data_IF_354527574624
#
_entry.id   IF_354527574624
#
_cell.length_a   1.000
_cell.length_b   1.000
_cell.length_c   1.000
_cell.angle_alpha   90.00
_cell.angle_beta   90.00
_cell.angle_gamma   90.00
#
_symmetry.space_group_name_H-M   'P 1'
#
loop_
_entity.id
_entity.type
_entity.pdbx_description
1 polymer ?
#
# COMPACT_ATOMS: atom_id res chain seq x y z
N UNK A 1 35.62 -7.09 7.00
CA UNK A 1 35.81 -6.42 6.97
C UNK A 1 35.25 -5.71 5.62
N UNK A 2 34.52 -6.10 4.88
CA UNK A 2 33.90 -6.09 3.17
C UNK A 2 32.72 -5.67 3.91
N UNK A 3 31.55 -6.00 4.66
CA UNK A 3 30.31 -5.95 4.82
C UNK A 3 30.24 -4.28 5.00
N UNK A 4 31.22 -3.48 5.36
CA UNK A 4 30.87 -2.40 5.98
C UNK A 4 30.90 -0.98 5.16
N UNK A 5 30.92 -1.58 3.30
CA UNK A 5 31.27 -0.72 2.41
C UNK A 5 29.65 -0.40 1.69
N UNK A 6 28.89 -2.01 1.57
CA UNK A 6 27.71 -1.62 0.61
C UNK A 6 26.43 -1.06 1.44
N UNK A 7 27.09 -1.09 3.09
CA UNK A 7 25.46 -0.42 3.86
C UNK A 7 25.80 1.02 4.58
N UNK A 8 26.20 1.85 3.46
CA UNK A 8 26.36 3.53 3.64
C UNK A 8 25.16 4.12 3.80
N UNK A 9 23.92 3.76 3.29
CA UNK A 9 23.48 4.86 3.17
C UNK A 9 21.89 3.74 4.21
N UNK A 10 21.88 2.60 5.11
CA UNK A 10 20.81 2.07 5.58
C UNK A 10 21.24 2.80 7.06
N UNK A 11 20.77 3.92 7.31
CA UNK A 11 20.76 4.36 8.86
C UNK A 11 20.11 2.67 9.73
N UNK A 12 20.14 2.29 10.36
CA UNK A 12 19.53 1.52 11.50
C UNK A 12 19.44 2.10 12.58
N UNK A 13 18.19 2.23 12.63
CA UNK A 13 18.26 2.99 14.08
C UNK A 13 17.64 2.52 15.45
N UNK A 14 18.70 2.01 16.02
CA UNK A 14 18.53 0.12 17.33
C UNK A 14 17.60 0.85 18.45
N UNK A 15 16.68 0.72 18.22
CA UNK A 15 15.68 0.57 19.52
C UNK A 15 15.33 -0.84 19.08
N UNK A 16 15.50 -1.85 20.64
CA UNK A 16 14.93 -3.02 20.58
C UNK A 16 13.43 -3.15 20.24
N UNK A 17 13.56 -4.20 19.58
CA UNK A 17 11.76 -5.13 19.39
C UNK A 17 12.06 -5.08 17.79
N UNK A 18 11.77 -6.75 17.61
CA UNK A 18 12.63 -7.58 15.73
C UNK A 18 11.92 -6.04 14.86
N UNK A 19 13.11 -5.31 13.90
CA UNK A 19 12.64 -4.31 13.92
C UNK A 19 12.08 -4.97 12.38
N UNK A 20 10.58 -4.72 11.63
CA UNK A 20 9.98 -4.53 10.47
C UNK A 20 11.06 -3.34 9.52
N UNK A 21 11.89 -3.65 8.87
CA UNK A 21 12.39 -2.71 8.03
C UNK A 21 11.40 -1.63 8.06
N UNK A 22 11.58 -0.19 7.95
CA UNK A 22 11.06 1.04 7.38
C UNK A 22 11.16 0.86 6.08
N UNK A 23 10.19 0.50 5.27
CA UNK A 23 10.02 0.52 4.15
C UNK A 23 10.50 1.54 2.97
N UNK A 24 9.82 2.92 3.25
CA UNK A 24 10.13 4.06 3.25
C UNK A 24 11.46 4.39 3.07
N UNK A 25 12.50 3.76 4.17
CA UNK A 25 14.02 3.62 4.21
C UNK A 25 14.45 3.05 3.57
N UNK A 26 14.19 1.78 3.14
CA UNK A 26 13.95 0.63 2.37
C UNK A 26 14.78 1.16 0.82
N UNK A 27 13.73 1.86 0.15
CA UNK A 27 13.41 2.25 -1.28
C UNK A 27 14.02 3.20 -1.10
N UNK A 28 14.41 4.48 -0.33
CA UNK A 28 14.63 6.05 -0.13
C UNK A 28 13.63 6.77 -0.94
N UNK A 29 12.70 6.74 -0.27
CA UNK A 29 12.05 7.38 -0.32
C UNK A 29 10.61 8.13 0.77
N UNK A 30 11.06 9.50 0.76
CA UNK A 30 9.97 10.15 1.93
C UNK A 30 9.00 9.73 2.46
N UNK A 31 8.26 9.59 3.28
CA UNK A 31 6.99 9.25 4.35
C UNK A 31 5.70 10.09 3.35
N UNK A 32 5.21 8.90 2.40
CA UNK A 32 4.37 9.58 1.84
C UNK A 32 3.44 9.06 1.47
N UNK A 33 1.97 9.43 1.30
CA UNK A 33 0.91 8.59 0.39
C UNK A 33 1.18 8.60 -1.12
N UNK A 34 0.91 10.29 -1.80
CA UNK A 34 1.99 10.16 -3.10
C UNK A 34 3.16 10.28 -3.13
N UNK A 35 3.27 9.02 -4.18
CA UNK A 35 4.64 8.70 -4.70
C UNK A 35 5.40 8.44 -6.14
N UNK A 36 5.92 8.60 -6.66
CA UNK A 36 6.40 8.13 -7.70
C UNK A 36 6.39 6.95 -8.24
N UNK A 37 5.65 6.36 -8.54
CA UNK A 37 5.44 4.40 -8.93
C UNK A 37 6.88 4.18 -9.56
N UNK A 38 7.36 5.03 -10.81
CA UNK A 38 7.94 4.78 -11.86
C UNK A 38 9.32 4.71 -11.22
N UNK A 39 9.82 5.69 -10.16
CA UNK A 39 11.10 5.60 -9.20
C UNK A 39 11.10 4.50 -8.08
N UNK A 40 9.91 4.28 -7.76
CA UNK A 40 9.51 3.02 -6.49
C UNK A 40 10.12 1.62 -7.13
N UNK A 41 9.74 1.26 -8.87
CA UNK A 41 10.08 0.23 -9.51
C UNK A 41 11.55 0.30 -9.81
N UNK A 42 11.98 1.32 -10.52
CA UNK A 42 13.04 1.12 -10.95
C UNK A 42 13.89 1.19 -9.34
N UNK A 43 13.88 1.23 -8.61
CA UNK A 43 14.60 1.10 -7.02
C UNK A 43 14.49 -0.38 -7.01
N UNK A 44 13.35 -0.46 -6.86
CA UNK A 44 12.88 -2.10 -6.46
C UNK A 44 14.04 -3.17 -7.30
N UNK A 45 14.06 -2.83 -8.71
CA UNK A 45 14.64 -4.28 -9.73
C UNK A 45 16.34 -3.66 -9.44
N UNK A 46 16.56 -2.41 -9.26
CA UNK A 46 18.21 -2.58 -8.41
C UNK A 46 18.59 -3.15 -7.33
N UNK A 47 17.66 -2.60 -6.40
CA UNK A 47 17.82 -3.62 -5.09
C UNK A 47 17.28 -5.55 -5.49
N UNK A 48 16.61 -5.69 -6.08
CA UNK A 48 16.45 -6.97 -6.53
C UNK A 48 18.03 -7.49 -7.18
N UNK A 49 17.94 -7.13 -8.12
CA UNK A 49 19.31 -7.30 -8.80
C UNK A 49 20.68 -7.17 -8.00
N UNK A 50 20.81 -6.50 -6.56
CA UNK A 50 22.14 -6.45 -5.70
C UNK A 50 21.68 -7.64 -5.24
N UNK A 51 20.80 -7.85 -4.55
CA UNK A 51 20.57 -9.03 -3.54
C UNK A 51 19.58 -10.48 -3.85
N UNK A 52 19.91 -10.66 -5.12
CA UNK A 52 19.61 -11.51 -5.82
C UNK A 52 19.47 -13.42 -4.88
N UNK A 53 19.14 -14.17 -4.25
CA UNK A 53 19.47 -15.30 -3.64
C UNK A 53 20.51 -15.89 -4.51
N UNK A 54 20.65 -15.97 -5.98
CA UNK A 54 21.76 -17.07 -6.87
C UNK A 54 22.58 -16.08 -6.80
N UNK A 55 23.28 -14.57 -6.59
CA UNK A 55 24.48 -14.21 -6.63
C UNK A 55 25.48 -14.48 -5.32
N UNK A 56 24.75 -15.18 -4.42
CA UNK A 56 25.03 -15.40 -3.18
C UNK A 56 25.20 -17.11 -2.88
N UNK A 57 24.77 -17.63 -4.03
CA UNK A 57 24.65 -19.12 -3.99
C UNK A 57 26.29 -19.82 -3.42
N UNK A 58 27.20 -19.17 -4.14
CA UNK A 58 28.77 -19.61 -3.76
C UNK A 58 29.44 -19.10 -2.33
N UNK A 59 28.75 -17.94 -1.80
CA UNK A 59 28.58 -17.39 -0.77
C UNK A 59 28.63 -18.06 0.95
N UNK A 60 29.44 -17.54 1.98
CA UNK A 60 28.86 -18.68 3.10
C UNK A 60 27.11 -18.55 3.31
N UNK A 61 27.34 -19.69 3.83
CA UNK A 61 25.66 -19.46 4.50
C UNK A 61 25.17 -18.28 5.05
N UNK A 62 26.01 -17.71 6.16
CA UNK A 62 25.31 -16.08 6.64
C UNK A 62 25.03 -15.19 5.34
N UNK A 63 25.96 -15.16 4.88
CA UNK A 63 25.50 -13.97 3.28
C UNK A 63 24.35 -14.84 2.71
N UNK A 64 23.75 -16.23 2.40
CA UNK A 64 22.98 -16.38 1.68
C UNK A 64 21.68 -16.17 2.63
N UNK A 65 21.42 -16.38 3.82
CA UNK A 65 20.81 -15.95 4.62
C UNK A 65 20.33 -14.37 4.71
N UNK A 66 21.00 -13.70 4.71
CA UNK A 66 20.80 -12.07 4.71
C UNK A 66 20.32 -11.86 3.56
N UNK A 67 21.37 -12.21 2.92
CA UNK A 67 20.24 -12.10 0.78
C UNK A 67 19.21 -12.43 0.99
N UNK A 68 18.95 -13.76 1.19
CA UNK A 68 17.21 -14.05 1.01
C UNK A 68 16.14 -13.42 2.17
N UNK A 69 16.82 -13.29 3.24
CA UNK A 69 16.16 -12.12 4.00
C UNK A 69 15.96 -10.52 3.55
N UNK A 70 16.96 -9.92 2.91
CA UNK A 70 17.02 -8.53 2.17
C UNK A 70 15.45 -9.11 1.25
N UNK A 71 16.06 -9.59 0.04
CA UNK A 71 15.25 -10.00 -1.11
C UNK A 71 13.38 -10.15 -0.82
N UNK A 72 13.31 -10.66 0.48
CA UNK A 72 12.04 -11.44 0.97
C UNK A 72 11.55 -9.54 1.67
N UNK A 73 12.13 -8.80 1.93
CA UNK A 73 11.55 -7.41 2.72
C UNK A 73 11.70 -6.61 1.82
N UNK A 74 12.47 -6.64 0.42
CA UNK A 74 12.22 -5.85 -0.39
C UNK A 74 11.06 -6.57 -1.28
N UNK A 75 10.58 -7.54 -1.85
CA UNK A 75 9.73 -7.56 -2.00
C UNK A 75 8.24 -7.14 -1.14
N UNK A 76 8.38 -7.96 -0.14
CA UNK A 76 7.21 -7.04 0.93
C UNK A 76 6.86 -5.45 0.81
N UNK A 77 8.03 -4.87 0.85
CA UNK A 77 7.84 -3.60 0.90
C UNK A 77 7.43 -3.18 -0.47
N UNK A 78 7.91 -3.16 -1.19
CA UNK A 78 7.21 -3.37 -2.76
C UNK A 78 6.15 -3.11 -3.00
N UNK A 79 5.01 -4.45 -3.03
CA UNK A 79 4.01 -4.56 -2.39
C UNK A 79 3.01 -3.71 -1.37
N UNK A 80 3.37 -3.77 -0.33
CA UNK A 80 3.11 -2.46 0.35
C UNK A 80 2.87 -1.11 -0.55
N UNK A 81 3.92 -0.47 -0.97
CA UNK A 81 4.15 1.00 -1.53
C UNK A 81 3.14 1.14 -2.61
N UNK A 82 3.59 -0.33 -3.70
CA UNK A 82 2.79 -0.05 -4.73
C UNK A 82 1.14 0.17 -4.93
N UNK A 83 0.27 -0.56 -3.65
CA UNK A 83 -0.98 -0.71 -3.83
C UNK A 83 -1.43 0.61 -2.82
N UNK A 84 -2.09 1.72 -3.51
CA UNK A 84 -2.52 3.18 -3.05
C UNK A 84 -3.19 2.60 -1.44
N UNK A 85 -3.99 1.22 -1.64
CA UNK A 85 -4.63 0.80 0.12
C UNK A 85 -3.67 0.51 1.19
N UNK A 86 -2.72 -0.10 0.35
CA UNK A 86 -1.39 -1.00 1.35
C UNK A 86 -0.84 0.25 1.65
N UNK A 87 -0.32 1.72 0.97
CA UNK A 87 0.76 2.46 1.36
C UNK A 87 0.08 3.31 2.11
N UNK A 88 -1.30 3.48 2.00
CA UNK A 88 -2.54 4.36 2.97
C UNK A 88 -2.36 3.75 4.22
N UNK A 89 -2.22 2.01 4.72
CA UNK A 89 -2.14 1.60 5.47
C UNK A 89 -1.27 1.91 6.46
N UNK A 90 -0.06 1.07 5.30
CA UNK A 90 1.85 1.10 6.27
C UNK A 90 1.77 3.15 6.64
N UNK A 91 1.70 3.64 5.77
CA UNK A 91 1.68 5.35 6.33
C UNK A 91 0.68 5.60 7.46
N UNK A 92 0.04 4.85 7.54
CA UNK A 92 -0.79 5.29 9.33
C UNK A 92 0.09 4.60 10.55
N UNK A 93 0.24 3.52 9.85
CA UNK A 93 1.31 2.30 11.37
C UNK A 93 2.21 3.21 11.10
N UNK A 94 2.90 3.87 9.92
CA UNK A 94 4.12 4.56 10.39
C UNK A 94 3.95 5.90 11.15
N UNK A 95 2.88 6.38 11.20
CA UNK A 95 2.66 7.86 11.94
C UNK A 95 1.85 7.15 13.23
N UNK A 96 1.64 5.78 13.75
CA UNK A 96 1.40 5.29 15.08
C UNK A 96 -0.27 5.44 14.94
N UNK A 97 -0.80 4.79 14.42
CA UNK A 97 -2.48 4.87 13.90
C UNK A 97 -2.64 3.68 14.84
N UNK A 98 -3.58 3.40 15.36
CA UNK A 98 -3.86 1.97 15.52
C UNK A 98 -5.08 1.63 14.39
N UNK A 99 -4.80 0.72 13.70
CA UNK A 99 -5.59 0.50 12.58
C UNK A 99 -7.03 -0.13 13.31
N UNK A 100 -6.87 -1.03 14.47
CA UNK A 100 -7.96 -1.74 15.05
C UNK A 100 -8.53 -0.92 15.73
N UNK A 101 -8.37 -0.05 15.95
CA UNK A 101 -9.11 1.34 16.86
C UNK A 101 -10.22 1.83 15.57
N UNK A 102 -9.43 2.17 14.77
CA UNK A 102 -9.59 2.79 13.68
C UNK A 102 -11.23 2.23 12.74
N UNK A 103 -10.61 0.64 12.78
CA UNK A 103 -11.49 -0.05 12.17
C UNK A 103 -13.59 0.01 12.83
N UNK A 104 -12.96 0.24 14.19
CA UNK A 104 -14.37 0.38 15.44
C UNK A 104 -14.96 1.38 15.10
N UNK A 105 -14.22 2.43 14.72
CA UNK A 105 -14.97 3.60 14.31
C UNK A 105 -15.73 3.71 12.94
N UNK A 106 -16.91 4.23 12.98
CA UNK A 106 -17.87 4.52 11.67
C UNK A 106 -17.83 5.02 10.70
N UNK A 107 -17.27 5.04 9.45
CA UNK A 107 -17.30 5.50 8.62
C UNK A 107 -18.34 6.40 7.98
N UNK A 108 -19.52 6.90 8.60
CA UNK A 108 -20.44 7.37 8.13
C UNK A 108 -21.34 6.65 7.85
N UNK A 109 -23.01 7.48 8.69
CA UNK A 109 -24.18 6.39 7.80
C UNK A 109 -24.48 6.95 6.40
N UNK A 110 -23.55 7.60 5.69
CA UNK A 110 -23.90 8.32 4.19
C UNK A 110 -22.74 7.44 3.32
N UNK A 111 -21.70 7.35 4.08
CA UNK A 111 -21.06 6.45 3.27
C UNK A 111 -21.46 4.82 2.63
N UNK A 112 -21.72 4.61 4.37
CA UNK A 112 -21.95 2.94 4.78
C UNK A 112 -23.77 2.89 3.33
N UNK A 113 -24.68 3.55 3.55
CA UNK A 113 -26.04 4.25 2.78
C UNK A 113 -25.24 3.50 0.92
N UNK A 114 -24.08 4.36 0.59
CA UNK A 114 -23.48 4.40 -1.17
C UNK A 114 -23.06 3.29 -1.39
N UNK A 115 -22.11 2.66 0.09
CA UNK A 115 -21.40 1.25 -0.27
C UNK A 115 -23.05 0.03 -0.23
N UNK A 116 -23.56 0.41 0.23
CA UNK A 116 -24.86 -0.71 -0.17
C UNK A 116 -25.31 -0.97 -1.25
N UNK A 117 -25.80 0.41 -1.47
CA UNK A 117 -26.55 0.44 -3.21
C UNK A 117 -25.42 0.16 -4.53
N UNK A 118 -24.78 0.52 -4.02
CA UNK A 118 -23.34 0.23 -4.90
C UNK A 118 -22.94 -1.15 -4.84
N UNK A 119 -23.57 -1.98 -4.17
CA UNK A 119 -22.94 -3.43 -3.94
C UNK A 119 -24.28 -4.13 -4.46
N UNK A 120 -25.42 -3.26 -4.15
CA UNK A 120 -26.88 -3.76 -4.16
C UNK A 120 -27.04 -4.49 -6.29
N UNK A 121 -26.41 -3.01 -6.68
CA UNK A 121 -26.58 -2.83 -8.33
C UNK A 121 -25.28 -3.53 -8.70
N UNK A 122 -23.98 -4.13 -8.14
CA UNK A 122 -23.30 -4.77 -8.75
C UNK A 122 -23.98 -6.10 -8.52
N UNK A 123 -24.14 -6.67 -7.40
CA UNK A 123 -25.00 -8.18 -7.42
C UNK A 123 -26.02 -8.09 -9.07
N UNK A 124 -26.45 -7.10 -9.33
CA UNK A 124 -27.55 -7.83 -10.56
C UNK A 124 -26.72 -7.34 -11.45
N UNK A 125 -25.56 -6.88 -11.68
CA UNK A 125 -24.64 -6.84 -12.65
C UNK A 125 -24.91 -7.09 -14.11
N UNK A 126 -25.38 -8.64 -14.01
CA UNK A 126 -25.63 -9.65 -14.92
C UNK A 126 -26.99 -9.59 -15.52
N UNK A 127 -27.58 -8.57 -14.99
CA UNK A 127 -29.02 -7.66 -15.77
C UNK A 127 -28.42 -6.74 -16.38
N UNK A 128 -27.87 -6.09 -16.28
CA UNK A 128 -27.68 -4.75 -17.16
C UNK A 128 -27.00 -4.73 -18.16
N UNK A 129 -27.29 -3.84 -18.96
CA UNK A 129 -26.75 -3.35 -20.32
C UNK A 129 -25.87 -3.10 -20.46
N UNK A 130 -24.97 -3.19 -21.51
CA UNK A 130 -23.57 -2.42 -21.06
C UNK A 130 -23.21 -0.96 -21.00
N UNK A 131 -24.24 -0.42 -20.87
CA UNK A 131 -24.23 0.88 -20.51
C UNK A 131 -24.22 1.51 -19.28
N UNK A 132 -25.52 0.45 -18.57
CA UNK A 132 -25.86 0.73 -17.15
C UNK A 132 -24.31 -0.04 -16.27
N UNK A 133 -23.78 -1.13 -16.94
CA UNK A 133 -22.95 -1.20 -16.22
C UNK A 133 -21.79 -0.55 -16.26
N UNK A 134 -21.14 -0.16 -17.62
CA UNK A 134 -20.07 1.05 -17.80
C UNK A 134 -20.55 2.26 -16.49
N UNK A 135 -21.67 2.70 -16.74
CA UNK A 135 -22.28 3.90 -15.71
C UNK A 135 -21.67 3.35 -13.93
N UNK A 136 -22.45 2.29 -13.71
CA UNK A 136 -21.53 1.83 -12.39
C UNK A 136 -20.60 1.42 -12.23
N UNK A 137 -19.57 1.21 -13.37
CA UNK A 137 -18.12 0.75 -13.11
C UNK A 137 -17.43 2.46 -12.63
N UNK A 138 -18.04 3.82 -13.35
CA UNK A 138 -17.58 4.77 -13.75
C UNK A 138 -17.98 5.36 -12.07
N UNK A 139 -19.02 5.52 -11.65
CA UNK A 139 -19.47 5.88 -10.33
C UNK A 139 -18.52 4.97 -9.08
N UNK A 140 -18.49 3.56 -8.86
CA UNK A 140 -17.61 3.49 -8.00
C UNK A 140 -15.98 3.59 -8.64
N UNK A 141 -15.83 4.31 -9.06
CA UNK A 141 -14.00 4.59 -9.43
C UNK A 141 -14.08 5.86 -9.17
N UNK A 142 -14.88 6.63 -8.94
CA UNK A 142 -15.69 8.29 -9.11
C UNK A 142 -15.30 7.95 -7.24
N UNK A 143 -15.91 7.33 -6.90
CA UNK A 143 -15.98 7.10 -5.26
C UNK A 143 -14.95 7.13 -4.69
N UNK A 144 -14.03 5.50 -5.30
CA UNK A 144 -13.14 5.64 -4.91
C UNK A 144 -12.17 6.46 -4.75
N UNK A 145 -11.79 7.55 -6.57
CA UNK A 145 -10.78 8.53 -6.37
C UNK A 145 -11.18 9.67 -5.55
N UNK A 146 -12.31 10.00 -5.05
CA UNK A 146 -12.73 11.02 -3.95
C UNK A 146 -11.93 10.76 -2.28
N UNK A 147 -12.23 9.28 -1.94
CA UNK A 147 -11.61 8.79 -0.76
C UNK A 147 -10.64 8.63 -0.87
N UNK A 148 -9.93 8.29 -2.02
CA UNK A 148 -8.20 8.70 -2.17
C UNK A 148 -7.34 10.04 -2.25
N UNK A 149 -8.53 10.90 -2.85
CA UNK A 149 -7.79 12.55 -2.88
C UNK A 149 -8.07 13.16 -1.19
N UNK A 150 -9.12 12.51 -0.67
CA UNK A 150 -9.39 13.21 0.44
C UNK A 150 -8.52 12.74 1.78
N UNK A 151 -7.95 11.02 1.64
CA UNK A 151 -7.01 10.21 2.35
C UNK A 151 -5.83 11.49 2.10
N UNK A 152 -5.21 11.36 0.85
CA UNK A 152 -4.12 12.12 0.79
C UNK A 152 -3.93 13.69 1.23
N UNK A 153 -4.90 14.44 1.01
CA UNK A 153 -5.19 15.70 1.78
C UNK A 153 -4.81 15.85 3.04
N UNK A 154 -5.60 14.83 3.96
CA UNK A 154 -5.56 14.50 5.70
C UNK A 154 -4.49 14.60 5.89
N UNK A 155 -3.31 13.51 4.93
CA UNK A 155 -2.08 12.90 5.37
C UNK A 155 -1.32 13.56 5.41
N UNK A 156 -1.78 15.10 4.40
CA UNK A 156 -0.52 15.95 3.66
C UNK A 156 -0.67 17.10 5.04
N UNK A 157 -2.25 17.41 5.59
CA UNK A 157 -2.20 18.07 7.04
C UNK A 157 -1.81 17.05 7.97
N UNK A 158 -1.15 16.02 8.17
CA UNK A 158 -1.08 15.66 9.32
C UNK A 158 -2.63 14.90 10.02
N UNK A 159 -4.00 14.97 9.76
CA UNK A 159 -4.88 14.90 10.02
C UNK A 159 -5.28 13.30 10.01
N UNK A 160 -4.20 12.44 11.16
CA UNK A 160 -4.81 11.44 10.53
C UNK A 160 -5.62 10.61 11.30
N UNK A 161 -6.50 10.82 11.97
CA UNK A 161 -8.10 10.24 12.29
C UNK A 161 -8.80 10.58 11.01
N UNK A 162 -8.64 11.56 10.51
CA UNK A 162 -9.68 11.86 8.96
C UNK A 162 -9.18 11.43 7.91
N UNK A 163 -7.30 10.86 7.66
CA UNK A 163 -6.67 9.97 6.65
C UNK A 163 -7.57 8.37 7.56
N UNK A 164 -7.29 7.69 8.91
CA UNK A 164 -8.19 6.30 8.93
C UNK A 164 -9.36 6.61 7.91
N UNK A 165 -9.96 6.98 8.08
CA UNK A 165 -11.74 7.33 8.33
C UNK A 165 -11.59 7.46 6.02
N UNK A 166 -10.65 8.28 5.30
CA UNK A 166 -10.93 7.48 4.68
C UNK A 166 -9.99 5.88 3.49
N UNK A 167 -9.05 6.38 4.78
CA UNK A 167 -8.93 4.47 4.35
C UNK A 167 -9.53 3.35 4.91
N UNK A 168 -10.40 3.32 5.58
CA UNK A 168 -11.51 2.30 5.64
C UNK A 168 -12.37 2.68 4.42
N UNK A 169 -12.74 3.87 3.92
CA UNK A 169 -13.61 4.03 2.68
C UNK A 169 -13.14 3.61 1.37
N UNK A 170 -11.21 3.58 1.53
CA UNK A 170 -10.99 2.89 0.36
C UNK A 170 -10.95 1.40 0.12
N UNK A 171 -10.79 1.06 1.21
CA UNK A 171 -10.65 -0.57 2.04
C UNK A 171 -12.19 -1.23 1.51
N UNK A 172 -13.37 -0.78 1.43
CA UNK A 172 -14.59 -0.71 1.24
C UNK A 172 -14.63 -0.72 -0.90
N UNK A 173 -14.42 0.20 -0.79
CA UNK A 173 -14.67 0.61 -2.48
C UNK A 173 -13.47 -0.27 -3.26
N UNK A 174 -12.39 -0.46 -2.71
CA UNK A 174 -11.23 -1.11 -3.56
C UNK A 174 -12.02 -2.58 -3.80
N UNK A 175 -12.76 -3.35 -3.10
CA UNK A 175 -13.53 -4.78 -3.30
C UNK A 175 -14.51 -4.39 -4.52
N UNK A 176 -15.27 -3.58 -4.79
CA UNK A 176 -16.02 -3.18 -5.80
C UNK A 176 -15.46 -3.21 -6.88
N UNK A 177 -14.40 -2.29 -6.55
CA UNK A 177 -13.58 -2.02 -8.31
C UNK A 177 -12.82 -3.49 -8.40
N UNK A 178 -12.16 -4.24 -7.69
CA UNK A 178 -11.87 -5.58 -7.88
C UNK A 178 -12.83 -6.38 -8.23
N UNK A 179 -14.61 -6.33 -8.15
CA UNK A 179 -15.33 -7.06 -8.60
C UNK A 179 -16.14 -6.58 -9.81
N UNK A 180 -15.57 -5.56 -10.07
CA UNK A 180 -15.48 -4.83 -11.72
C UNK A 180 -15.32 -5.82 -12.64
N UNK A 181 -13.54 -6.60 -12.34
CA UNK A 181 -12.29 -6.82 -13.03
C UNK A 181 -11.82 -5.41 -13.63
N UNK A 182 -12.21 -4.22 -13.34
CA UNK A 182 -11.40 -2.59 -13.83
C UNK A 182 -10.33 -2.13 -12.99
N UNK A 183 -9.69 -2.88 -12.12
CA UNK A 183 -8.74 -3.03 -11.59
C UNK A 183 -7.37 -3.30 -12.26
N UNK A 184 -6.27 -2.40 -12.81
CA UNK A 184 -5.33 -2.70 -13.28
C UNK A 184 -4.91 -3.16 -14.56
N UNK A 185 -5.97 -1.96 -15.40
CA UNK A 185 -5.97 -2.11 -16.85
C UNK A 185 -5.42 -0.78 -17.08
#
# INVERSE_FOLDING_TARGET
>A
MWLRREFHGLTVNATAGAMARDYFSLFNIEPSFTIDEIALEQVYHSLLSQFHPDRYAGKPQVEQRVAAQLCADINAGYRTLQGEVSRAQYLLQHNGIDLKAAERESVGAEFLMTQILLRERLEMMAELDQAEYQALVSEINEHYGASRDRFAAAAQQTEWQGAARCWQEMCYLEKLVDATGSWGR
#
